data_IF_834152562380
#
_entry.id   IF_834152562380
#
_cell.length_a   1.000
_cell.length_b   1.000
_cell.length_c   1.000
_cell.angle_alpha   90.00
_cell.angle_beta   90.00
_cell.angle_gamma   90.00
#
_symmetry.space_group_name_H-M   'P 1'
#
loop_
_entity.id
_entity.type
_entity.pdbx_description
1 polymer ?
#
# COMPACT_ATOMS: atom_id res chain seq x y z
N UNK A 1 17.27 -12.38 -40.43
CA UNK A 1 17.26 -10.76 -40.21
C UNK A 1 15.47 -10.98 -39.15
N UNK A 2 15.84 -10.82 -38.27
CA UNK A 2 14.88 -10.81 -37.95
C UNK A 2 14.20 -9.28 -37.05
N UNK A 3 13.41 -8.85 -37.78
CA UNK A 3 12.98 -7.42 -37.80
C UNK A 3 11.62 -7.53 -36.47
N UNK A 4 11.94 -7.76 -35.21
CA UNK A 4 10.97 -7.83 -34.81
C UNK A 4 10.16 -6.14 -34.81
N UNK A 5 9.16 -6.87 -35.83
CA UNK A 5 8.15 -5.36 -35.38
C UNK A 5 7.29 -5.29 -34.59
N UNK A 6 8.00 -4.47 -33.93
CA UNK A 6 7.46 -4.22 -32.19
C UNK A 6 7.06 -2.94 -32.35
N UNK A 7 5.92 -2.57 -33.32
CA UNK A 7 5.80 -0.77 -33.12
C UNK A 7 4.23 -0.64 -33.49
N UNK A 8 3.78 -2.12 -33.13
CA UNK A 8 2.26 -1.68 -33.44
C UNK A 8 1.21 -2.15 -32.17
N UNK A 9 1.47 -1.83 -31.10
CA UNK A 9 1.07 -1.98 -30.18
C UNK A 9 0.51 -0.74 -29.39
N UNK A 10 0.82 0.47 -29.76
CA UNK A 10 0.63 1.85 -28.85
C UNK A 10 -0.26 2.67 -29.21
N UNK A 11 -1.46 2.27 -30.34
CA UNK A 11 -2.12 3.14 -30.90
C UNK A 11 -3.52 2.73 -30.87
N UNK A 12 -3.84 1.66 -29.72
CA UNK A 12 -4.88 1.67 -29.41
C UNK A 12 -5.37 1.73 -27.65
N UNK A 13 -5.28 3.30 -27.56
CA UNK A 13 -4.82 3.60 -26.15
C UNK A 13 -6.15 2.96 -25.11
N UNK A 14 -7.21 2.69 -25.58
CA UNK A 14 -8.11 1.87 -24.50
C UNK A 14 -7.70 0.86 -24.23
N UNK A 15 -7.39 0.29 -24.90
CA UNK A 15 -7.85 -1.51 -24.72
C UNK A 15 -6.38 -1.97 -23.79
N UNK A 16 -5.21 -1.36 -23.90
CA UNK A 16 -4.19 -0.67 -22.66
C UNK A 16 -4.32 -0.66 -21.10
N UNK A 17 -5.36 -0.11 -21.28
CA UNK A 17 -5.77 1.00 -19.77
C UNK A 17 -6.54 -0.53 -19.09
N UNK A 18 -7.75 -1.21 -19.49
CA UNK A 18 -8.38 -2.57 -19.09
C UNK A 18 -6.92 -3.81 -18.78
N UNK A 19 -6.05 -3.75 -19.49
CA UNK A 19 -5.22 -5.23 -18.98
C UNK A 19 -4.04 -4.98 -18.22
N UNK A 20 -3.73 -3.25 -17.76
CA UNK A 20 -2.80 -3.02 -17.24
C UNK A 20 -3.49 -3.04 -15.78
N UNK A 21 -4.68 -2.66 -15.43
CA UNK A 21 -5.12 -2.90 -13.93
C UNK A 21 -5.52 -4.83 -14.10
N UNK A 22 -5.37 -5.83 -14.48
CA UNK A 22 -5.09 -7.18 -14.26
C UNK A 22 -3.62 -7.44 -14.44
N UNK A 23 -2.92 -6.84 -14.54
CA UNK A 23 -1.01 -7.49 -15.05
C UNK A 23 -0.62 -6.77 -14.01
N UNK A 24 0.22 -7.88 -13.27
CA UNK A 24 1.49 -7.42 -12.08
C UNK A 24 2.03 -6.49 -12.49
N UNK A 25 2.17 -5.03 -11.45
CA UNK A 25 3.16 -4.12 -11.89
C UNK A 25 4.41 -4.69 -12.41
N UNK A 26 4.83 -3.77 -13.35
CA UNK A 26 6.43 -4.06 -13.77
C UNK A 26 7.16 -3.24 -13.06
N UNK A 27 8.54 -4.14 -12.99
CA UNK A 27 9.43 -3.86 -11.99
C UNK A 27 9.78 -2.79 -11.63
N UNK A 28 9.55 -1.47 -13.20
CA UNK A 28 9.90 -0.21 -12.78
C UNK A 28 8.86 0.50 -12.14
N UNK A 29 7.38 -0.13 -12.03
CA UNK A 29 6.31 0.30 -11.80
C UNK A 29 6.37 0.09 -10.49
N UNK A 30 6.68 -0.62 -9.64
CA UNK A 30 6.71 -1.35 -8.23
C UNK A 30 8.17 -0.07 -7.90
N UNK A 31 9.01 0.14 -8.58
CA UNK A 31 10.59 0.62 -7.81
C UNK A 31 9.71 2.13 -7.78
N UNK A 32 8.63 2.78 -8.85
CA UNK A 32 8.51 3.81 -8.76
C UNK A 32 7.52 4.09 -8.10
N UNK A 33 6.54 3.22 -7.03
CA UNK A 33 5.85 3.67 -6.64
C UNK A 33 6.33 3.58 -5.10
N UNK A 34 7.42 2.71 -4.89
CA UNK A 34 7.96 2.33 -3.28
C UNK A 34 8.81 3.83 -3.48
N UNK A 35 9.97 4.06 -4.51
CA UNK A 35 10.86 5.51 -4.66
C UNK A 35 10.31 7.17 -4.04
N UNK A 36 9.59 6.66 -3.33
CA UNK A 36 9.06 8.19 -2.59
C UNK A 36 8.95 7.91 -1.09
N UNK A 37 9.49 9.23 -0.71
CA UNK A 37 9.32 8.38 1.16
C UNK A 37 8.25 8.20 1.64
N UNK A 38 7.68 9.10 1.71
CA UNK A 38 5.98 9.01 2.03
C UNK A 38 4.92 7.61 2.47
N UNK A 39 5.78 7.51 1.00
CA UNK A 39 4.91 5.88 0.51
C UNK A 39 5.95 5.01 1.31
N UNK A 40 7.27 4.97 1.17
CA UNK A 40 7.66 3.88 1.81
C UNK A 40 7.24 4.21 3.45
N UNK A 41 7.46 4.83 4.28
CA UNK A 41 7.28 5.07 5.27
C UNK A 41 5.36 4.54 5.36
N UNK A 42 4.49 4.78 4.61
CA UNK A 42 2.90 3.70 4.46
C UNK A 42 3.47 2.24 4.46
N UNK A 43 3.82 1.87 3.60
CA UNK A 43 4.02 0.50 3.15
C UNK A 43 4.57 -0.12 4.84
N UNK A 44 5.42 0.57 5.21
CA UNK A 44 5.85 -0.11 6.68
C UNK A 44 5.46 0.14 7.56
N UNK A 45 4.57 0.92 7.73
CA UNK A 45 3.45 0.92 8.70
C UNK A 45 2.51 -0.34 8.58
N UNK A 46 1.89 -0.24 7.19
CA UNK A 46 1.19 -1.68 7.03
C UNK A 46 2.13 -3.37 6.89
N UNK A 47 2.94 -2.74 6.41
CA UNK A 47 3.81 -3.71 7.04
C UNK A 47 3.64 -4.50 8.75
N UNK A 48 3.56 -3.55 9.56
CA UNK A 48 3.42 -3.88 11.01
C UNK A 48 2.21 -4.29 11.38
N UNK A 49 1.55 -3.60 10.87
CA UNK A 49 -0.26 -3.87 11.11
C UNK A 49 -1.06 -3.57 10.08
N UNK A 50 -2.32 -3.81 9.88
CA UNK A 50 -3.76 -2.93 9.53
C UNK A 50 -4.18 -1.69 9.81
N UNK A 51 -4.07 -0.85 9.33
CA UNK A 51 -4.42 0.55 9.35
C UNK A 51 -5.55 1.31 8.78
N UNK A 52 -6.14 2.24 9.95
CA UNK A 52 -7.32 3.26 9.05
C UNK A 52 -6.22 3.95 9.06
N UNK A 53 -6.54 4.78 7.64
CA UNK A 53 -6.75 6.52 7.14
C UNK A 53 -6.28 7.45 8.27
N UNK A 54 -7.10 7.53 9.43
CA UNK A 54 -6.81 7.79 10.63
C UNK A 54 -5.24 7.42 11.32
N UNK A 55 -5.64 6.10 11.41
CA UNK A 55 -4.20 5.98 12.49
C UNK A 55 -3.25 5.94 11.37
N UNK A 56 -2.82 6.09 9.81
CA UNK A 56 -1.76 6.42 9.48
C UNK A 56 -1.31 8.13 9.36
N UNK A 57 -2.33 8.85 9.57
CA UNK A 57 -2.02 10.29 9.70
C UNK A 57 -1.57 10.54 11.06
N UNK A 58 -2.20 9.90 12.23
CA UNK A 58 -1.47 10.38 13.25
C UNK A 58 -0.18 9.56 13.34
N UNK A 59 0.27 8.24 13.07
CA UNK A 59 1.70 7.95 13.20
C UNK A 59 2.69 8.74 11.87
N UNK A 60 2.31 9.18 11.13
CA UNK A 60 2.97 10.02 9.89
C UNK A 60 3.21 11.35 10.12
N UNK A 61 2.23 11.90 10.93
CA UNK A 61 1.76 13.76 11.46
C UNK A 61 1.09 13.69 9.78
N UNK A 62 0.80 13.06 8.95
CA UNK A 62 0.72 14.17 7.57
C UNK A 62 -0.86 14.45 7.29
N UNK A 63 -1.16 15.13 7.13
CA UNK A 63 -2.92 15.65 6.52
C UNK A 63 -3.36 14.04 5.77
N UNK A 64 -4.67 14.16 5.71
CA UNK A 64 -5.52 12.99 5.83
C UNK A 64 -5.70 13.10 3.63
N UNK A 65 -5.47 14.19 3.14
CA UNK A 65 -6.13 13.87 1.88
C UNK A 65 -3.97 13.94 1.12
N UNK A 66 -2.85 14.16 1.70
CA UNK A 66 -2.18 13.82 1.28
C UNK A 66 -1.70 12.12 1.18
N UNK A 67 -2.20 11.34 2.83
CA UNK A 67 -2.38 10.32 2.90
C UNK A 67 -3.45 9.37 1.94
N UNK A 68 -4.15 9.69 2.01
CA UNK A 68 -5.19 9.26 0.70
C UNK A 68 -4.86 9.12 -0.31
N UNK A 69 -4.12 9.81 -1.32
CA UNK A 69 -3.66 10.39 -2.22
C UNK A 69 -2.41 9.08 -2.04
N UNK A 70 -1.55 9.10 -1.45
CA UNK A 70 -0.75 8.15 -1.44
C UNK A 70 -1.09 6.34 -1.10
N UNK A 71 -1.72 6.28 -0.25
CA UNK A 71 -2.66 4.72 -0.55
C UNK A 71 -3.76 4.48 -1.81
N UNK A 72 -3.86 5.78 -2.63
CA UNK A 72 -4.55 5.29 -4.16
C UNK A 72 -3.28 4.92 -4.66
N UNK A 73 -2.31 5.63 -4.43
CA UNK A 73 -1.40 5.24 -5.59
C UNK A 73 -0.74 3.86 -5.84
N UNK A 74 -0.19 3.57 -4.33
CA UNK A 74 -0.11 2.01 -3.83
C UNK A 74 -1.00 0.95 -3.86
N UNK A 75 -2.39 1.31 -3.84
CA UNK A 75 -3.59 0.48 -4.44
C UNK A 75 -3.60 0.36 -6.18
N UNK A 76 -2.98 1.33 -6.60
CA UNK A 76 -3.37 0.78 -8.34
C UNK A 76 -1.70 0.06 -8.42
N UNK A 77 -0.34 0.36 -7.87
CA UNK A 77 0.50 -0.32 -7.65
C UNK A 77 0.58 -1.71 -7.48
N UNK A 78 -0.82 -2.67 -7.06
CA UNK A 78 -1.26 -3.53 -6.21
C UNK A 78 -0.19 -3.80 -5.12
N UNK A 79 -0.28 -2.64 -4.28
CA UNK A 79 1.10 -3.39 -3.18
C UNK A 79 -0.03 -3.25 -1.89
N UNK A 80 -1.05 -2.42 -2.04
CA UNK A 80 -1.90 -2.45 -0.53
C UNK A 80 -3.53 -2.59 -1.10
N UNK A 81 -4.08 -3.47 -0.35
CA UNK A 81 -5.36 -3.50 -0.23
C UNK A 81 -6.61 -2.88 0.35
N UNK A 82 -7.50 -2.44 0.36
CA UNK A 82 -8.31 -1.67 1.06
C UNK A 82 -9.86 -2.65 1.20
N UNK A 83 -10.36 -3.29 2.41
CA UNK A 83 -11.44 -3.40 2.75
C UNK A 83 -12.41 -2.10 3.59
N UNK A 84 -13.64 -2.14 3.25
CA UNK A 84 -14.20 -1.31 3.90
C UNK A 84 -15.18 -2.00 5.02
N UNK A 85 -14.99 -0.88 5.91
CA UNK A 85 -15.63 -1.16 7.21
C UNK A 85 -16.28 -0.12 7.98
N UNK A 86 -17.19 -0.09 7.41
CA UNK A 86 -18.36 1.26 7.10
C UNK A 86 -18.11 1.92 8.75
N UNK A 87 -17.99 2.85 8.96
CA UNK A 87 -18.23 4.08 7.32
C UNK A 87 -16.32 4.15 7.17
N UNK A 88 -15.38 3.82 7.59
CA UNK A 88 -14.03 3.48 7.56
C UNK A 88 -13.54 2.36 6.37
N UNK A 89 -12.41 2.31 6.00
CA UNK A 89 -11.40 1.99 5.16
C UNK A 89 -10.52 1.19 6.11
N UNK A 90 -10.08 -0.06 5.96
CA UNK A 90 -8.97 -0.81 6.56
C UNK A 90 -8.00 -1.06 5.42
N UNK A 91 -6.64 -0.59 5.62
CA UNK A 91 -5.66 -0.50 4.21
C UNK A 91 -5.00 -1.94 4.99
N UNK A 92 -4.42 -2.71 4.01
CA UNK A 92 -3.05 -3.90 4.45
C UNK A 92 -2.60 -3.70 3.48
N UNK A 93 -1.14 -4.19 3.85
CA UNK A 93 -0.23 -4.53 2.61
C UNK A 93 -0.53 -5.90 1.76
N UNK A 94 -0.63 -6.25 0.74
CA UNK A 94 -0.88 -7.10 -0.39
C UNK A 94 0.50 -7.79 0.36
N UNK A 95 0.59 -8.83 0.56
CA UNK A 95 1.46 -10.02 0.78
C UNK A 95 1.66 -10.68 -0.63
N UNK A 96 1.35 -10.87 -1.64
CA UNK A 96 0.77 -11.70 -2.88
C UNK A 96 1.82 -11.10 -3.78
N UNK A 97 2.79 -10.24 -3.94
CA UNK A 97 3.96 -9.64 -4.39
C UNK A 97 4.46 -11.14 -4.43
N UNK A 98 4.26 -11.77 -5.73
CA UNK A 98 5.40 -13.35 -4.71
C UNK A 98 6.72 -12.67 -6.35
N UNK A 99 7.78 -14.26 -5.89
CA UNK A 99 9.00 -14.19 -6.84
C UNK A 99 10.29 -13.20 -6.23
N UNK A 100 10.96 -12.56 -7.25
CA UNK A 100 11.89 -12.04 -6.83
C UNK A 100 11.93 -10.43 -6.61
N UNK A 101 10.43 -9.86 -7.00
CA UNK A 101 9.88 -8.31 -6.59
C UNK A 101 9.56 -8.35 -5.57
N UNK A 102 8.75 -9.28 -5.11
CA UNK A 102 8.19 -9.36 -3.35
C UNK A 102 9.33 -9.67 -2.63
N UNK A 103 10.57 -10.39 -3.08
CA UNK A 103 11.65 -10.54 -1.85
C UNK A 103 12.35 -9.27 -2.08
N UNK A 104 12.74 -8.54 -3.36
CA UNK A 104 13.13 -7.31 -2.97
C UNK A 104 12.17 -6.15 -2.17
N UNK A 105 10.93 -6.47 -1.76
CA UNK A 105 10.47 -5.74 -1.48
C UNK A 105 10.70 -5.99 0.47
N UNK A 106 9.97 -7.18 0.64
CA UNK A 106 10.50 -7.88 1.69
C UNK A 106 11.95 -7.35 2.51
N UNK A 107 12.83 -7.10 1.85
CA UNK A 107 14.39 -6.74 2.24
C UNK A 107 14.23 -5.54 2.59
N UNK A 108 13.64 -4.72 1.59
CA UNK A 108 13.45 -2.86 1.84
C UNK A 108 12.82 -3.17 3.39
N UNK A 109 11.13 -3.61 3.69
CA UNK A 109 10.64 -3.22 4.48
C UNK A 109 11.41 -3.93 6.14
N UNK A 110 12.19 -4.88 5.22
CA UNK A 110 12.73 -5.33 7.00
C UNK A 110 14.57 -4.65 7.23
N UNK A 111 14.63 -3.84 6.20
CA UNK A 111 15.77 -2.69 6.48
C UNK A 111 15.19 -1.57 7.14
N UNK A 112 13.81 -1.22 6.98
CA UNK A 112 12.96 0.15 7.26
C UNK A 112 12.81 -0.10 9.08
N UNK A 113 12.55 -1.68 9.11
CA UNK A 113 11.94 -2.12 10.51
C UNK A 113 13.25 -1.84 11.24
N UNK A 114 14.45 -1.48 11.12
CA UNK A 114 15.83 -1.43 12.16
C UNK A 114 16.14 0.11 12.11
N UNK A 115 15.67 0.79 11.23
CA UNK A 115 16.10 1.97 10.72
C UNK A 115 15.24 2.62 11.62
N UNK A 116 15.91 3.77 12.38
CA UNK A 116 14.56 5.35 12.83
C UNK A 116 15.12 6.12 12.01
N UNK A 117 13.61 7.15 11.60
CA UNK A 117 12.39 6.81 12.47
C UNK A 117 11.16 5.93 11.69
N UNK A 118 12.11 5.14 11.13
CA UNK A 118 10.81 3.77 10.77
C UNK A 118 10.88 2.85 11.47
N UNK A 119 11.48 2.91 12.20
CA UNK A 119 11.17 1.84 14.05
C UNK A 119 10.08 2.15 14.48
N UNK A 120 10.48 3.52 15.23
CA UNK A 120 9.16 3.77 16.01
C UNK A 120 7.76 4.13 15.44
N UNK A 121 7.71 4.37 14.07
CA UNK A 121 6.39 4.60 13.45
C UNK A 121 5.95 3.33 13.30
N UNK A 122 6.69 2.48 12.85
CA UNK A 122 6.45 0.58 12.95
C UNK A 122 5.80 0.45 13.85
N UNK A 123 6.42 0.43 15.52
CA UNK A 123 5.82 0.14 16.74
C UNK A 123 4.71 0.94 16.83
N UNK A 124 4.36 2.59 16.75
CA UNK A 124 3.32 2.94 16.56
C UNK A 124 1.84 2.62 16.12
N UNK A 125 2.54 2.51 15.16
CA UNK A 125 1.29 1.97 14.29
C UNK A 125 0.51 0.46 14.56
N UNK A 126 1.30 -0.62 15.00
CA UNK A 126 0.80 -1.47 15.67
C UNK A 126 0.34 -1.29 16.85
N UNK A 127 0.54 -0.16 17.92
CA UNK A 127 0.26 0.11 18.82
C UNK A 127 -1.77 1.01 18.53
N UNK A 128 -1.78 1.55 17.64
CA UNK A 128 -2.73 2.11 17.31
C UNK A 128 -3.60 1.22 16.35
N UNK A 129 -3.07 0.05 15.77
CA UNK A 129 -4.14 -1.04 15.35
C UNK A 129 -4.87 -1.89 16.43
N UNK A 130 -3.95 -2.18 17.18
CA UNK A 130 -4.66 -2.73 18.73
C UNK A 130 -5.78 -1.93 19.52
N UNK A 131 -5.32 -1.03 19.31
CA UNK A 131 -6.13 -0.19 20.30
C UNK A 131 -7.77 0.52 19.20
N UNK A 132 -7.65 1.02 18.14
CA UNK A 132 -8.66 1.16 17.10
C UNK A 132 -9.86 -0.21 16.67
N UNK A 133 -9.31 -1.40 16.59
CA UNK A 133 -9.31 -2.92 16.30
C UNK A 133 -10.37 -2.79 17.85
N UNK A 134 -9.81 -2.90 18.64
CA UNK A 134 -10.61 -2.91 19.86
C UNK A 134 -11.94 -2.07 20.11
N UNK A 135 -11.75 -1.00 20.20
CA UNK A 135 -12.64 -0.30 19.80
C UNK A 135 -13.59 -0.39 19.05
N UNK A 136 -13.17 -0.62 17.62
CA UNK A 136 -14.26 -0.26 16.23
C UNK A 136 -14.55 -1.71 16.49
N UNK A 137 -14.27 -2.24 16.27
CA UNK A 137 -14.85 -4.27 16.75
C UNK A 137 -16.18 -4.43 17.91
N UNK A 138 -15.31 -3.54 18.77
CA UNK A 138 -16.63 -3.93 20.05
C UNK A 138 -17.31 -2.92 20.54
N UNK A 139 -17.92 -2.26 19.20
CA UNK A 139 -19.42 -1.72 19.42
C UNK A 139 -19.81 -2.60 19.00
N UNK A 140 -20.79 -3.21 20.09
CA UNK A 140 -22.09 -4.21 18.98
C UNK A 140 -23.20 -2.83 18.42
N UNK A 141 -23.55 -3.56 17.53
CA UNK A 141 -24.36 -2.34 16.66
C UNK A 141 -25.43 -2.17 17.53
N UNK A 142 -25.74 -0.76 17.80
CA UNK A 142 -26.59 -0.16 18.68
C UNK A 142 -27.96 -0.48 17.55
N UNK A 143 -28.55 -1.77 18.19
CA UNK A 143 -30.10 -2.07 17.57
C UNK A 143 -30.79 -1.30 18.36
N UNK A 144 -31.70 0.23 17.68
CA UNK A 144 -32.51 0.57 18.07
C UNK A 144 -33.63 0.71 17.18
#
# INVERSE_FOLDING_TARGET
MSQSCNRSCDEDGGSVFVFAHMAKPSPTELLQAVAEPTRLRILNCLAAAPLFVADLQEVLALPQPTVSRHLQILRKADLVRDTPIAPYVLYRLKRSVGGPLGRMLDSILSALAELEPTRTERSRARERSRAEYTTRVSEPDGDT
#
